data_IF_053078889610
#
_entry.id   IF_053078889610
#
_cell.length_a   1.000
_cell.length_b   1.000
_cell.length_c   1.000
_cell.angle_alpha   90.00
_cell.angle_beta   90.00
_cell.angle_gamma   90.00
#
_symmetry.space_group_name_H-M   'P 1'
#
loop_
_entity.id
_entity.type
_entity.pdbx_description
1 polymer ?
#
# COMPACT_ATOMS: atom_id res chain seq x y z
N UNK A 1 -21.75 -0.26 7.29
CA UNK A 1 -21.46 -0.28 5.80
C UNK A 1 -20.46 0.99 5.16
N UNK A 2 -20.05 1.92 5.72
CA UNK A 2 -19.34 2.73 5.31
C UNK A 2 -17.64 2.20 5.25
N UNK A 3 -17.70 1.69 6.22
CA UNK A 3 -16.33 1.40 6.66
C UNK A 3 -15.81 0.06 6.00
N UNK A 4 -16.76 -0.31 4.54
CA UNK A 4 -16.54 -1.43 3.56
C UNK A 4 -16.09 -0.62 2.23
N UNK A 5 -16.35 0.59 2.20
CA UNK A 5 -16.54 1.37 0.97
C UNK A 5 -15.29 1.93 0.73
N UNK A 6 -14.35 2.72 2.58
CA UNK A 6 -13.52 3.66 2.39
C UNK A 6 -12.21 2.75 2.01
N UNK A 7 -12.02 1.35 2.00
CA UNK A 7 -10.82 0.46 1.89
C UNK A 7 -10.55 0.26 0.03
N UNK A 8 -11.93 -0.36 -0.72
CA UNK A 8 -11.72 -0.35 -1.92
C UNK A 8 -11.65 1.25 -2.82
N UNK A 9 -12.05 2.34 -2.32
CA UNK A 9 -12.21 3.57 -2.62
C UNK A 9 -10.26 4.07 -2.39
N UNK A 10 -9.73 3.81 -1.47
CA UNK A 10 -8.01 4.02 -0.97
C UNK A 10 -7.57 2.76 -1.96
N UNK A 11 -7.79 2.32 -2.38
CA UNK A 11 -7.06 0.54 -3.01
C UNK A 11 -7.42 1.35 -4.30
N UNK A 12 -8.43 1.80 -5.30
CA UNK A 12 -8.50 2.39 -6.22
C UNK A 12 -7.71 3.90 -6.72
N UNK A 13 -7.63 4.64 -5.26
CA UNK A 13 -6.78 5.82 -5.27
C UNK A 13 -5.41 5.39 -5.57
N UNK A 14 -5.14 4.59 -4.76
CA UNK A 14 -3.49 3.89 -4.69
C UNK A 14 -3.18 3.41 -6.20
N UNK A 15 -4.18 2.45 -7.17
CA UNK A 15 -4.00 1.99 -8.07
C UNK A 15 -3.63 3.20 -9.44
N UNK A 16 -4.42 3.81 -9.31
CA UNK A 16 -4.99 5.34 -10.18
C UNK A 16 -3.72 6.12 -10.12
N UNK A 17 -3.08 5.95 -8.74
CA UNK A 17 -2.42 7.65 -8.41
C UNK A 17 -0.67 6.13 -8.78
N UNK A 18 -0.31 5.26 -9.04
CA UNK A 18 0.28 4.40 -9.64
C UNK A 18 0.64 4.24 -10.99
N UNK A 19 -0.29 4.79 -11.63
CA UNK A 19 -0.60 5.15 -13.28
C UNK A 19 -0.09 6.41 -13.67
N UNK A 20 -1.14 7.49 -12.63
CA UNK A 20 -1.11 8.77 -13.12
C UNK A 20 -0.33 9.93 -12.11
N UNK A 21 0.26 9.38 -11.29
CA UNK A 21 1.03 10.45 -10.16
C UNK A 21 2.14 9.45 -9.65
N UNK A 22 3.53 10.45 -9.58
CA UNK A 22 4.63 10.08 -9.08
C UNK A 22 4.66 8.72 -8.09
N UNK A 23 5.56 7.85 -7.80
CA UNK A 23 5.21 7.00 -6.93
C UNK A 23 5.53 7.36 -5.54
N UNK A 24 5.51 8.40 -4.65
CA UNK A 24 5.42 9.00 -3.63
C UNK A 24 3.63 8.98 -3.36
N UNK A 25 2.86 9.48 -3.99
CA UNK A 25 1.30 9.21 -4.19
C UNK A 25 1.28 8.23 -3.74
N UNK A 26 1.19 6.72 -4.48
CA UNK A 26 0.66 5.31 -4.35
C UNK A 26 1.15 5.00 -2.39
N UNK A 27 3.09 5.30 -2.55
CA UNK A 27 2.97 5.35 -0.75
C UNK A 27 2.74 5.49 -0.01
N UNK A 28 1.70 6.81 -0.18
CA UNK A 28 1.11 7.45 0.93
C UNK A 28 -0.46 6.82 1.23
N UNK A 29 -0.91 6.15 0.21
CA UNK A 29 -1.83 5.78 -0.07
C UNK A 29 -2.17 4.29 0.54
N UNK A 30 -1.03 3.57 0.51
CA UNK A 30 -0.07 2.29 0.93
C UNK A 30 -0.38 2.31 2.39
N UNK A 31 0.55 3.22 2.92
CA UNK A 31 0.61 3.47 4.50
C UNK A 31 -1.06 4.15 5.27
N UNK A 32 -1.22 5.04 4.38
CA UNK A 32 -3.01 5.09 5.04
C UNK A 32 -3.93 3.55 5.23
N UNK A 33 -3.78 3.11 4.12
CA UNK A 33 -3.75 1.58 4.02
C UNK A 33 -3.83 0.90 4.92
N UNK A 34 -2.62 0.61 5.13
CA UNK A 34 -2.13 -0.05 5.76
C UNK A 34 -2.33 -0.34 7.21
N UNK A 35 -2.23 0.98 7.84
CA UNK A 35 -2.49 1.82 9.45
C UNK A 35 -3.80 1.41 9.71
N UNK A 36 -4.94 1.66 9.01
CA UNK A 36 -6.13 1.76 9.43
C UNK A 36 -7.21 0.24 8.89
N UNK A 37 -6.06 -0.60 7.74
CA UNK A 37 -7.25 -2.24 7.67
C UNK A 37 -6.12 -2.79 7.93
N UNK A 38 -6.22 -3.80 7.55
CA UNK A 38 -5.29 -5.22 7.33
C UNK A 38 -5.62 -5.47 5.78
N UNK A 39 -4.99 -4.56 5.24
CA UNK A 39 -4.88 -4.44 3.69
C UNK A 39 -3.58 -4.86 2.82
N UNK A 40 -4.19 -6.52 2.34
CA UNK A 40 -3.07 -6.71 1.26
C UNK A 40 -3.19 -6.10 -0.19
N UNK A 41 -3.83 -5.07 -0.26
CA UNK A 41 -3.53 -4.48 -1.20
C UNK A 41 -2.99 -3.70 -1.76
N UNK A 42 -2.04 -3.26 -0.11
CA UNK A 42 -0.89 -2.45 -0.10
C UNK A 42 0.02 -3.11 -0.93
N UNK A 43 0.48 -4.75 -1.44
CA UNK A 43 1.26 -5.55 -1.46
C UNK A 43 0.84 -5.14 -3.52
N UNK A 44 -0.01 -5.26 -4.20
CA UNK A 44 -0.44 -5.66 -5.07
C UNK A 44 -0.32 -3.86 -5.57
N UNK A 45 -0.51 -2.62 -4.76
CA UNK A 45 -0.12 -1.20 -5.27
C UNK A 45 1.89 -1.02 -5.11
N UNK A 46 2.26 -2.16 -4.40
CA UNK A 46 3.68 -1.83 -4.44
C UNK A 46 4.45 -2.94 -5.43
N UNK A 47 3.96 -3.40 -5.74
CA UNK A 47 4.29 -4.51 -7.02
C UNK A 47 3.87 -3.83 -8.38
N UNK A 48 3.05 -3.14 -8.21
CA UNK A 48 2.51 -2.11 -10.09
C UNK A 48 3.75 -1.00 -9.66
N UNK A 49 3.56 -0.39 -8.80
CA UNK A 49 4.82 0.78 -8.20
C UNK A 49 6.09 0.35 -9.09
N UNK A 50 6.94 -0.55 -8.30
CA UNK A 50 7.93 -1.39 -8.73
C UNK A 50 7.86 -1.41 -10.52
N UNK A 51 6.78 -2.54 -10.68
CA UNK A 51 7.02 -2.27 -12.05
C UNK A 51 6.72 -1.40 -13.19
N UNK A 52 6.17 -0.21 -12.71
CA UNK A 52 5.84 1.20 -13.86
C UNK A 52 6.94 1.85 -13.53
N UNK A 53 7.52 2.20 -12.22
CA UNK A 53 8.48 3.21 -12.07
C UNK A 53 10.07 2.51 -11.83
N UNK A 54 10.15 1.20 -11.18
CA UNK A 54 11.01 1.18 -10.54
C UNK A 54 11.29 -0.39 -11.04
N UNK A 55 11.29 -0.73 -12.73
CA UNK A 55 11.82 -2.26 -13.24
C UNK A 55 12.63 -3.07 -12.56
N UNK A 56 12.34 -4.19 -11.48
CA UNK A 56 13.24 -4.49 -10.61
C UNK A 56 14.69 -5.19 -10.99
N UNK A 57 14.81 -4.89 -12.62
CA UNK A 57 15.89 -5.37 -13.47
C UNK A 57 17.35 -4.07 -13.91
N UNK A 58 16.67 -2.89 -13.44
CA UNK A 58 17.49 -1.60 -13.05
C UNK A 58 17.56 -1.10 -12.00
N UNK A 59 17.26 -1.71 -10.77
CA UNK A 59 18.07 -1.28 -9.80
C UNK A 59 17.53 -2.37 -8.59
N UNK A 60 17.51 -3.58 -9.02
CA UNK A 60 17.78 -4.58 -8.10
C UNK A 60 17.36 -5.28 -7.15
N UNK A 61 16.26 -4.36 -6.36
CA UNK A 61 15.20 -4.72 -5.79
C UNK A 61 13.57 -4.02 -5.69
N UNK A 62 12.74 -4.59 -5.40
CA UNK A 62 11.54 -3.86 -5.69
C UNK A 62 11.15 -3.24 -4.14
N UNK A 63 11.40 -2.05 -4.25
CA UNK A 63 12.00 -1.26 -2.69
C UNK A 63 10.00 -1.30 -2.36
N UNK A 64 9.13 -1.04 -3.15
CA UNK A 64 7.68 -0.30 -2.97
C UNK A 64 7.34 -1.64 -2.51
N UNK A 65 7.38 -2.57 -3.12
CA UNK A 65 7.03 -4.41 -2.61
C UNK A 65 7.23 -4.47 -1.39
N UNK A 66 8.49 -4.14 -1.12
CA UNK A 66 9.09 -4.83 0.14
C UNK A 66 8.46 -3.54 1.12
N UNK A 67 8.44 -2.13 1.07
CA UNK A 67 7.67 -1.32 2.16
C UNK A 67 6.31 -2.25 2.12
N UNK A 68 5.28 -2.46 1.10
CA UNK A 68 4.47 -2.74 1.20
C UNK A 68 4.19 -4.38 2.44
N UNK A 69 5.33 -5.03 2.57
CA UNK A 69 5.39 -6.16 3.26
C UNK A 69 5.73 -5.23 4.46
N UNK A 70 6.30 -4.55 4.91
CA UNK A 70 7.06 -4.19 6.30
C UNK A 70 5.44 -3.10 6.92
N UNK A 71 4.50 -2.15 5.63
CA UNK A 71 3.32 -1.97 5.96
C UNK A 71 2.06 -2.85 6.32
N UNK A 72 2.23 -3.98 5.82
CA UNK A 72 0.98 -5.13 6.03
C UNK A 72 1.30 -5.60 7.27
N UNK A 73 1.83 -6.22 7.84
CA UNK A 73 2.73 -6.88 8.85
C UNK A 73 3.50 -6.19 9.49
N UNK A 74 4.15 -5.32 9.54
CA UNK A 74 5.04 -4.22 10.70
C UNK A 74 3.62 -3.35 11.65
N UNK A 75 2.77 -2.90 11.09
CA UNK A 75 1.69 -2.48 11.46
C UNK A 75 0.73 -3.02 11.90
N UNK A 76 0.82 -4.71 11.80
CA UNK A 76 -0.18 -5.73 12.27
C UNK A 76 -0.33 -5.66 13.42
N UNK A 77 0.95 -5.78 14.53
CA UNK A 77 0.26 -5.59 16.11
C UNK A 77 0.41 -4.45 16.58
N UNK A 78 0.67 -3.14 15.83
CA UNK A 78 0.15 -1.83 15.71
C UNK A 78 -1.43 -1.39 15.85
N UNK A 79 -2.30 -1.79 14.85
CA UNK A 79 -3.37 -2.14 14.51
C UNK A 79 -4.13 -2.54 16.00
N UNK A 80 -3.51 -4.32 16.21
CA UNK A 80 -4.09 -4.61 16.76
C UNK A 80 -4.36 -4.36 18.51
N UNK A 81 -3.30 -3.42 19.48
CA UNK A 81 -3.14 -2.53 19.82
C UNK A 81 -4.30 -1.24 19.93
N UNK A 82 -3.99 -0.78 18.95
CA UNK A 82 -4.79 0.51 18.54
C UNK A 82 -6.32 0.55 17.99
N UNK A 83 -6.77 -0.03 17.39
CA UNK A 83 -7.79 -1.11 17.15
C UNK A 83 -8.86 -1.55 17.58
N UNK A 84 -8.25 -2.19 18.65
CA UNK A 84 -9.33 -3.57 19.54
C UNK A 84 -8.72 -3.14 20.70
N UNK A 85 -9.44 -1.96 21.04
CA UNK A 85 -9.94 -1.06 22.36
C UNK A 85 -11.41 -1.12 22.67
#
# INVERSE_FOLDING_TARGET
MIHNLIRPTLALVGILGAIFAPPWVPLICMGLLAFRYPAWEVLFIGLLVDFLWLPAFAHGAPLFTIAGFILAWGLEPLRKEFLFS
#
